data_IF_441280734767
#
_entry.id   IF_441280734767
#
_cell.length_a   1.000
_cell.length_b   1.000
_cell.length_c   1.000
_cell.angle_alpha   90.00
_cell.angle_beta   90.00
_cell.angle_gamma   90.00
#
_symmetry.space_group_name_H-M   'P 1'
#
loop_
_entity.id
_entity.type
_entity.pdbx_description
1 polymer ?
#
# COMPACT_ATOMS: atom_id res chain seq x y z
N UNK A 1 -0.36 -13.68 7.23
CA UNK A 1 -0.62 -12.92 8.64
C UNK A 1 0.44 -11.92 9.08
N UNK A 2 1.88 -13.07 9.40
CA UNK A 2 2.73 -12.15 10.31
C UNK A 2 2.95 -10.62 9.31
N UNK A 3 3.25 -11.14 7.99
CA UNK A 3 3.80 -9.80 6.91
C UNK A 3 2.61 -8.77 6.73
N UNK A 4 1.41 -9.44 7.00
CA UNK A 4 0.71 -8.01 7.02
C UNK A 4 0.59 -7.04 7.91
N UNK A 5 0.76 -7.76 9.43
CA UNK A 5 0.83 -6.85 10.29
C UNK A 5 2.22 -6.50 10.81
N UNK A 6 3.19 -7.00 10.14
CA UNK A 6 4.38 -6.11 10.00
C UNK A 6 4.41 -4.92 9.05
N UNK A 7 3.88 -5.14 7.82
CA UNK A 7 3.36 -3.83 7.41
C UNK A 7 2.26 -2.82 7.79
N UNK A 8 1.81 -2.84 8.65
CA UNK A 8 0.40 -2.55 9.20
C UNK A 8 1.68 -1.23 10.67
N UNK A 9 2.60 -1.85 11.01
CA UNK A 9 3.37 -1.75 11.89
C UNK A 9 4.30 -0.33 11.62
N UNK A 10 5.39 -0.69 10.36
CA UNK A 10 5.73 -0.01 9.64
C UNK A 10 5.10 1.31 9.45
N UNK A 11 3.97 1.28 8.71
CA UNK A 11 2.50 2.17 8.23
C UNK A 11 2.68 3.14 9.89
N UNK A 12 1.98 2.69 10.44
CA UNK A 12 1.87 3.40 11.66
C UNK A 12 2.59 4.02 12.46
N UNK A 13 3.85 3.52 12.17
CA UNK A 13 5.39 4.08 13.24
C UNK A 13 6.21 4.67 12.33
N UNK A 14 5.57 5.06 10.68
CA UNK A 14 6.41 5.54 9.70
C UNK A 14 7.74 5.53 9.78
N UNK A 15 8.13 4.20 10.38
CA UNK A 15 9.36 3.25 10.19
C UNK A 15 9.37 3.34 8.17
N UNK A 16 10.55 4.47 8.05
CA UNK A 16 10.69 4.70 6.20
C UNK A 16 11.94 3.17 6.04
N UNK A 17 12.67 3.12 7.35
CA UNK A 17 13.74 1.74 6.70
C UNK A 17 12.78 0.28 5.86
N UNK A 18 11.95 0.35 6.43
CA UNK A 18 10.87 -0.84 5.89
C UNK A 18 9.98 -0.73 5.22
N UNK A 19 9.91 0.95 4.20
CA UNK A 19 9.08 1.12 3.23
C UNK A 19 9.51 -0.01 2.43
N UNK A 20 10.52 -0.72 2.34
CA UNK A 20 10.46 -1.90 1.21
C UNK A 20 9.73 -2.99 1.04
N UNK A 21 9.79 -3.35 2.73
CA UNK A 21 8.78 -4.95 2.94
C UNK A 21 7.40 -4.06 2.31
N UNK A 22 6.80 -3.16 3.06
CA UNK A 22 5.40 -2.81 2.44
C UNK A 22 5.22 -2.76 1.17
N UNK A 23 6.34 -1.88 0.10
CA UNK A 23 6.24 -1.88 -1.16
C UNK A 23 5.97 -3.31 -1.97
N UNK A 24 6.96 -3.99 -1.55
CA UNK A 24 6.97 -5.40 -1.83
C UNK A 24 5.43 -6.11 -1.21
N UNK A 25 4.81 -6.25 -0.48
CA UNK A 25 3.54 -6.57 0.01
C UNK A 25 3.13 -6.36 -0.75
N UNK A 26 2.77 -4.65 -1.26
CA UNK A 26 1.78 -4.44 -2.08
C UNK A 26 1.54 -4.54 -3.29
N UNK A 27 2.95 -5.16 -3.94
CA UNK A 27 3.08 -5.50 -5.28
C UNK A 27 2.78 -7.29 -5.22
N UNK A 28 3.19 -7.81 -4.55
CA UNK A 28 2.92 -9.20 -4.12
C UNK A 28 1.49 -9.86 -3.74
N UNK A 29 1.05 -8.75 -2.65
CA UNK A 29 -0.19 -9.25 -1.85
C UNK A 29 -1.47 -8.65 -2.15
N UNK A 30 -1.91 -8.39 -3.96
CA UNK A 30 -2.51 -7.15 -3.95
C UNK A 30 -4.24 -7.41 -3.31
N UNK A 31 -4.64 -8.59 -3.52
CA UNK A 31 -6.44 -8.48 -2.78
C UNK A 31 -5.82 -8.61 -0.97
N UNK A 32 -5.02 -8.40 -0.15
CA UNK A 32 -5.07 -8.32 0.78
C UNK A 32 -4.37 -6.91 1.29
N UNK A 33 -3.59 -6.10 0.21
CA UNK A 33 -2.98 -4.66 -0.09
C UNK A 33 -4.17 -3.76 0.09
N UNK A 34 -5.14 -3.96 -0.38
CA UNK A 34 -6.25 -2.94 -0.10
C UNK A 34 -6.50 -1.77 0.70
N UNK A 35 -6.51 -2.80 2.10
CA UNK A 35 -6.47 -2.17 3.42
C UNK A 35 -5.31 -1.10 3.62
N UNK A 36 -4.43 -1.92 3.26
CA UNK A 36 -2.99 -1.27 3.33
C UNK A 36 -2.84 0.47 2.71
N UNK A 37 -2.87 0.51 1.34
CA UNK A 37 -3.34 1.47 0.27
C UNK A 37 -4.16 2.53 1.42
N UNK A 38 -5.37 2.73 2.36
CA UNK A 38 -6.04 3.10 3.06
C UNK A 38 -5.26 3.84 4.14
N UNK A 39 -4.37 3.14 4.92
CA UNK A 39 -3.65 3.16 5.78
C UNK A 39 -2.81 3.92 5.70
N UNK A 40 -1.98 4.25 4.72
CA UNK A 40 -1.21 5.19 3.74
C UNK A 40 -1.29 6.37 3.31
N UNK A 41 -3.07 6.72 3.55
CA UNK A 41 -3.15 7.50 2.96
C UNK A 41 -3.90 8.50 4.10
N UNK A 42 -3.93 7.73 4.90
CA UNK A 42 -4.10 8.08 6.04
C UNK A 42 -3.75 8.85 7.31
N UNK A 43 -2.88 8.25 7.27
CA UNK A 43 -1.32 9.13 7.76
C UNK A 43 -1.45 10.52 7.38
N UNK A 44 -1.19 11.01 5.88
CA UNK A 44 -1.04 12.32 5.54
C UNK A 44 0.44 12.42 5.40
N UNK A 45 0.72 11.08 5.05
CA UNK A 45 2.46 11.28 5.13
C UNK A 45 2.80 11.51 3.71
N UNK A 46 3.64 12.31 3.10
CA UNK A 46 3.94 12.39 1.40
C UNK A 46 4.83 11.20 1.31
N UNK A 47 5.80 11.05 1.91
CA UNK A 47 6.66 9.46 1.61
C UNK A 47 5.44 8.14 1.60
N UNK A 48 4.58 7.81 2.44
CA UNK A 48 3.78 6.95 2.47
C UNK A 48 2.79 7.09 1.08
N UNK A 49 2.05 8.23 1.03
CA UNK A 49 1.38 8.78 -0.28
C UNK A 49 1.93 8.55 -1.65
N UNK A 50 3.10 9.03 -1.63
CA UNK A 50 4.04 8.70 -2.91
C UNK A 50 4.77 7.37 -3.05
N UNK A 51 4.69 6.79 -1.94
CA UNK A 51 4.67 4.73 -1.95
C UNK A 51 3.47 4.38 -2.61
N UNK A 52 2.69 5.10 -1.82
CA UNK A 52 1.25 4.26 -2.38
C UNK A 52 0.83 4.19 -3.90
N UNK A 53 0.68 5.31 -4.63
CA UNK A 53 1.26 5.96 -5.95
C UNK A 53 2.16 5.06 -6.73
N UNK A 54 3.21 5.16 -6.17
CA UNK A 54 4.04 3.77 -7.33
C UNK A 54 4.02 2.86 -6.93
N UNK A 55 3.23 2.19 -6.10
CA UNK A 55 3.28 0.47 -5.85
C UNK A 55 1.87 0.68 -7.30
N UNK A 56 0.94 1.37 -7.12
CA UNK A 56 -0.35 1.76 -7.83
C UNK A 56 0.24 1.48 -9.39
N UNK A 57 0.86 2.52 -9.55
CA UNK A 57 1.28 2.30 -10.67
C UNK A 57 2.06 0.65 -11.16
N UNK A 58 2.42 0.20 -10.92
CA UNK A 58 3.68 -0.55 -10.49
C UNK A 58 1.85 -1.89 -11.16
N UNK A 59 1.22 -1.93 -10.02
CA UNK A 59 0.36 -3.32 -10.28
C UNK A 59 -0.69 -2.81 -11.09
N UNK A 60 -1.21 -1.95 -11.18
CA UNK A 60 -2.68 -1.32 -11.47
C UNK A 60 -3.19 -2.27 -12.98
N UNK A 61 -2.03 -2.71 -13.64
CA UNK A 61 -2.60 -3.85 -14.79
C UNK A 61 -3.27 -5.09 -14.41
N UNK A 62 -2.49 -5.61 -13.29
CA UNK A 62 -2.39 -6.90 -12.56
C UNK A 62 -3.52 -7.60 -11.89
N UNK A 63 -4.00 -5.96 -10.88
CA UNK A 63 -4.45 -6.18 -10.33
C UNK A 63 -5.95 -6.42 -10.63
N UNK A 64 -7.24 -7.28 -9.42
CA UNK A 64 -8.20 -7.44 -9.70
C UNK A 64 -9.23 -5.92 -10.71
N UNK A 65 -10.15 -5.94 -11.16
CA UNK A 65 -10.78 -4.45 -11.51
C UNK A 65 -11.33 -3.89 -10.63
N UNK A 66 -11.82 -4.71 -9.11
CA UNK A 66 -12.50 -4.21 -8.65
C UNK A 66 -11.99 -3.37 -7.39
N UNK A 67 -11.13 -4.68 -7.22
CA UNK A 67 -9.71 -4.08 -6.05
C UNK A 67 -8.83 -2.67 -6.27
N UNK A 68 -8.81 -2.45 -7.82
CA UNK A 68 -8.26 -1.66 -8.55
C UNK A 68 -9.40 0.13 -8.24
N UNK A 69 -10.11 -0.14 -8.82
CA UNK A 69 -11.06 1.04 -8.56
C UNK A 69 -11.58 1.47 -7.13
N UNK A 70 -11.13 0.33 -5.88
CA UNK A 70 -11.43 0.90 -4.59
C UNK A 70 -10.02 1.60 -4.48
N UNK A 71 -8.79 1.17 -4.62
CA UNK A 71 -7.76 1.90 -4.56
C UNK A 71 -7.00 3.18 -5.47
N UNK A 72 -7.58 3.22 -6.75
CA UNK A 72 -7.24 4.40 -7.06
C UNK A 72 -8.86 5.66 -6.51
N UNK A 73 -9.66 4.90 -5.90
CA UNK A 73 -10.26 6.09 -5.99
C UNK A 73 -9.83 6.60 -3.88
N UNK A 74 -8.96 6.20 -3.22
CA UNK A 74 -8.20 6.11 -2.37
C UNK A 74 -6.78 7.17 -2.84
N UNK A 75 -6.08 6.98 -3.50
CA UNK A 75 -5.26 7.23 -4.08
C UNK A 75 -4.49 8.57 -4.83
N UNK A 76 -5.65 8.34 -5.89
CA UNK A 76 -5.63 9.55 -7.00
C UNK A 76 -6.87 10.51 -6.82
#
# INVERSE_FOLDING_TARGET
MVRHRWCELVVKHKYAQAYGDVEHFLIHDQAMGVYLYGELMVQEDSRQQALARHCLSLVQNEMDQSARRVVEEMVL
#
